data_IF_527708785314
#
_entry.id   IF_527708785314
#
_cell.length_a   1.000
_cell.length_b   1.000
_cell.length_c   1.000
_cell.angle_alpha   90.00
_cell.angle_beta   90.00
_cell.angle_gamma   90.00
#
_symmetry.space_group_name_H-M   'P 1'
#
loop_
_entity.id
_entity.type
_entity.pdbx_description
1 polymer ?
#
# COMPACT_ATOMS: atom_id res chain seq x y z
N UNK A 1 -8.52 18.12 -4.11
CA UNK A 1 -7.57 16.81 -4.13
C UNK A 1 -8.09 15.87 -3.85
N UNK A 2 -7.32 14.26 -4.05
CA UNK A 2 -8.45 13.02 -3.41
C UNK A 2 -7.59 13.29 -1.86
N UNK A 3 -8.66 13.13 -1.23
CA UNK A 3 -8.58 13.43 0.13
C UNK A 3 -8.08 11.88 1.10
N UNK A 4 -7.26 11.11 0.50
CA UNK A 4 -7.15 10.17 0.79
C UNK A 4 -5.90 9.16 0.61
N UNK A 5 -4.84 9.66 0.08
CA UNK A 5 -3.72 9.46 -0.11
C UNK A 5 -2.81 10.10 1.29
N UNK A 6 -2.30 9.19 2.07
CA UNK A 6 -1.91 10.07 3.78
C UNK A 6 -0.63 10.06 3.49
N UNK A 7 -0.17 11.06 3.76
CA UNK A 7 1.52 11.35 4.14
C UNK A 7 1.78 10.64 5.27
N UNK A 8 3.13 9.65 4.93
CA UNK A 8 3.69 9.03 6.43
C UNK A 8 4.74 9.72 6.53
N UNK A 9 5.16 9.54 7.99
CA UNK A 9 6.53 10.14 8.18
C UNK A 9 6.89 8.65 9.35
N UNK A 10 8.08 8.75 9.80
CA UNK A 10 8.82 8.19 10.60
C UNK A 10 7.95 7.93 11.60
N UNK A 11 6.95 9.08 12.31
CA UNK A 11 6.34 9.32 13.48
C UNK A 11 5.05 8.79 13.58
N UNK A 12 4.58 8.54 12.39
CA UNK A 12 2.92 8.12 12.06
C UNK A 12 3.48 6.69 11.49
N UNK A 13 4.40 6.64 11.12
CA UNK A 13 4.31 5.16 10.45
C UNK A 13 4.02 3.42 11.10
N UNK A 14 4.21 3.81 12.42
CA UNK A 14 3.96 2.56 13.38
C UNK A 14 2.31 2.56 13.46
N UNK A 15 2.20 3.61 13.61
CA UNK A 15 0.47 4.12 14.03
C UNK A 15 -0.56 3.96 12.63
N UNK A 16 0.42 4.51 11.40
CA UNK A 16 -0.73 4.09 9.94
C UNK A 16 -0.52 2.27 9.79
N UNK A 17 0.47 1.84 10.12
CA UNK A 17 0.76 0.14 9.94
C UNK A 17 -0.52 -0.50 10.73
N UNK A 18 0.27 -0.30 12.01
CA UNK A 18 -0.61 -0.73 13.36
C UNK A 18 -1.80 -0.45 13.43
N UNK A 19 -2.91 0.24 12.86
CA UNK A 19 -4.25 0.72 12.97
C UNK A 19 -4.77 0.16 11.59
N UNK A 20 -4.10 -0.28 10.42
CA UNK A 20 -5.11 -0.27 9.33
C UNK A 20 -5.71 -2.18 9.58
N UNK A 21 -6.56 -1.97 9.40
CA UNK A 21 -7.30 -3.77 8.99
C UNK A 21 -7.95 -4.05 7.50
N UNK A 22 -7.25 -2.19 6.35
CA UNK A 22 -6.76 -3.33 5.04
C UNK A 22 -5.58 -2.89 5.03
N UNK A 23 -5.09 -3.92 3.90
CA UNK A 23 -4.00 -3.95 3.15
C UNK A 23 -3.28 -2.18 2.87
N UNK A 24 -2.19 -2.31 2.67
CA UNK A 24 -1.28 -1.09 2.71
C UNK A 24 -0.42 -1.09 0.96
N UNK A 25 -0.50 0.53 0.40
CA UNK A 25 0.30 0.46 -0.56
C UNK A 25 1.25 2.25 -0.11
N UNK A 26 2.47 1.41 0.23
CA UNK A 26 3.38 3.13 0.53
C UNK A 26 4.16 2.82 -0.61
N UNK A 27 3.96 4.35 -0.61
CA UNK A 27 5.05 4.92 -1.87
C UNK A 27 6.02 5.52 -1.38
N UNK A 28 7.06 4.57 -1.41
CA UNK A 28 8.33 5.95 -1.30
C UNK A 28 8.91 6.70 -2.93
N UNK A 29 8.93 8.20 -2.76
CA UNK A 29 9.20 9.36 -3.86
C UNK A 29 10.35 10.02 -3.16
N UNK A 30 10.67 10.50 -4.38
CA UNK A 30 11.19 11.90 -4.20
C UNK A 30 10.83 13.12 -5.34
N UNK A 31 10.93 13.96 -4.76
CA UNK A 31 10.58 15.05 -5.86
C UNK A 31 11.64 15.99 -6.66
N UNK A 32 12.71 15.21 -6.26
CA UNK A 32 13.88 15.63 -6.95
C UNK A 32 13.85 14.88 -8.39
N UNK A 33 13.06 13.81 -8.55
CA UNK A 33 13.19 12.83 -9.62
C UNK A 33 11.79 12.67 -10.63
N UNK A 34 12.19 13.56 -11.78
CA UNK A 34 11.11 13.56 -12.76
C UNK A 34 10.53 12.04 -13.18
N UNK A 35 11.05 11.20 -12.90
CA UNK A 35 10.45 10.03 -12.96
C UNK A 35 9.15 9.70 -11.74
N UNK A 36 9.03 9.91 -10.61
CA UNK A 36 8.17 9.91 -10.19
C UNK A 36 6.92 10.29 -10.53
N UNK A 37 7.08 11.64 -11.51
CA UNK A 37 5.72 12.09 -11.47
C UNK A 37 4.49 11.09 -12.56
N UNK A 38 4.69 10.26 -13.26
CA UNK A 38 4.51 8.69 -14.03
C UNK A 38 3.40 8.03 -12.56
N UNK A 39 4.60 7.40 -11.80
CA UNK A 39 4.39 6.99 -10.90
C UNK A 39 2.75 7.70 -10.18
N UNK A 40 3.04 8.86 -9.40
CA UNK A 40 2.37 9.49 -8.79
C UNK A 40 0.39 9.30 -9.50
N UNK A 41 0.46 9.75 -10.72
CA UNK A 41 -0.55 9.60 -11.81
C UNK A 41 -1.11 8.24 -11.56
N UNK A 42 0.07 6.78 -11.59
CA UNK A 42 -0.92 5.74 -11.25
C UNK A 42 -1.10 5.44 -9.94
N UNK A 43 -0.40 5.99 -9.00
CA UNK A 43 -0.97 5.86 -7.64
C UNK A 43 -2.31 6.78 -7.27
N UNK A 44 -2.79 7.36 -7.72
CA UNK A 44 -4.03 8.46 -8.06
C UNK A 44 -5.17 7.52 -8.68
N UNK A 45 -4.98 6.86 -9.69
CA UNK A 45 -5.46 6.07 -10.65
C UNK A 45 -6.10 4.88 -9.41
N UNK A 46 -5.03 4.25 -9.04
CA UNK A 46 -5.19 2.85 -8.12
C UNK A 46 -5.46 3.33 -6.64
N UNK A 47 -6.01 4.56 -6.09
CA UNK A 47 -5.98 5.22 -4.70
C UNK A 47 -7.89 5.41 -5.19
N UNK A 48 -8.01 6.29 -6.34
CA UNK A 48 -9.61 6.25 -7.13
C UNK A 48 -10.41 4.52 -7.22
N UNK A 49 -9.68 3.86 -7.68
CA UNK A 49 -10.35 2.68 -7.72
C UNK A 49 -10.30 1.78 -6.94
N UNK A 50 -9.30 1.97 -5.93
CA UNK A 50 -9.47 0.70 -4.22
C UNK A 50 -9.64 1.57 -3.35
N UNK A 51 -10.35 2.85 -3.24
CA UNK A 51 -10.91 3.33 -2.10
C UNK A 51 -11.76 2.69 -1.67
N UNK A 52 -11.16 2.55 -0.01
CA UNK A 52 -11.88 2.22 1.12
C UNK A 52 -11.20 0.13 0.87
N UNK A 53 -10.70 -0.10 0.26
CA UNK A 53 -10.50 -1.54 -0.06
C UNK A 53 -8.69 -1.65 0.25
N UNK A 54 -7.73 -0.57 0.46
CA UNK A 54 -6.63 -0.41 0.28
C UNK A 54 -6.40 0.86 0.90
N UNK A 55 -5.43 0.98 1.90
CA UNK A 55 -4.79 1.77 2.56
C UNK A 55 -4.15 2.63 1.72
N UNK A 56 -3.51 3.60 1.23
CA UNK A 56 -2.72 4.51 0.58
C UNK A 56 -1.76 4.98 1.20
N UNK A 57 -0.04 5.46 1.14
CA UNK A 57 0.49 6.34 2.24
C UNK A 57 1.68 6.87 1.20
N UNK A 58 2.08 7.56 1.26
CA UNK A 58 3.38 8.37 0.64
C UNK A 58 4.45 8.48 1.88
N UNK A 59 5.85 8.33 1.18
CA UNK A 59 6.66 8.68 1.96
C UNK A 59 7.92 9.36 1.52
N UNK A 60 7.97 10.69 1.65
CA UNK A 60 9.06 11.41 0.68
C UNK A 60 10.52 10.95 1.66
N UNK A 61 11.39 10.26 0.58
CA UNK A 61 12.55 9.69 1.07
C UNK A 61 13.69 10.63 1.15
N UNK A 62 13.61 12.09 0.66
CA UNK A 62 14.30 12.79 1.23
C UNK A 62 14.16 13.37 2.32
N UNK A 63 13.50 13.58 2.91
CA UNK A 63 12.73 14.28 4.23
C UNK A 63 12.92 12.69 5.68
N UNK A 64 12.58 11.84 5.09
CA UNK A 64 12.55 10.27 5.97
C UNK A 64 13.35 9.40 5.27
N UNK A 65 14.70 9.92 5.60
CA UNK A 65 15.97 8.74 5.01
C UNK A 65 16.20 7.86 6.62
N UNK A 66 15.69 8.30 7.61
CA UNK A 66 15.72 7.00 8.79
C UNK A 66 15.00 6.00 8.49
N UNK A 67 13.24 6.47 8.33
CA UNK A 67 12.79 5.01 8.03
C UNK A 67 12.58 4.79 6.88
N UNK A 68 13.36 5.32 5.26
CA UNK A 68 13.71 4.38 4.88
C UNK A 68 14.67 4.20 4.88
N UNK A 69 15.96 4.11 5.61
CA UNK A 69 16.93 2.85 6.07
C UNK A 69 16.56 1.81 6.88
N UNK A 70 15.33 1.97 7.75
CA UNK A 70 15.25 0.61 8.60
C UNK A 70 14.01 0.22 7.41
N UNK A 71 13.41 0.56 6.92
CA UNK A 71 12.85 -0.56 6.11
C UNK A 71 13.44 -1.00 4.60
N UNK A 72 14.77 -0.88 4.37
CA UNK A 72 15.53 -1.75 3.45
C UNK A 72 14.97 -0.53 1.90
N UNK A 73 14.83 0.52 1.65
CA UNK A 73 14.38 1.27 0.85
C UNK A 73 15.82 1.98 0.08
N UNK A 74 16.21 1.22 -1.10
CA UNK A 74 17.80 0.79 -1.23
C UNK A 74 17.75 2.32 -2.78
N UNK A 75 16.52 2.24 -3.07
CA UNK A 75 16.10 2.86 -4.45
C UNK A 75 15.02 3.83 -4.71
N UNK A 76 14.96 4.40 -5.58
CA UNK A 76 13.62 5.69 -5.89
C UNK A 76 13.35 5.16 -7.02
N UNK A 77 11.77 5.42 -7.76
CA UNK A 77 10.81 5.34 -6.15
C UNK A 77 11.16 3.81 -6.30
N UNK A 78 10.31 3.58 -4.81
CA UNK A 78 10.03 1.93 -4.67
C UNK A 78 8.38 2.14 -4.51
N UNK A 79 7.82 0.97 -3.90
CA UNK A 79 6.47 0.43 -3.64
C UNK A 79 6.77 -0.48 -2.40
N UNK A 80 6.22 -0.78 -0.68
CA UNK A 80 5.79 -1.53 -0.16
C UNK A 80 4.35 -2.01 -0.13
N UNK A 81 4.36 -3.29 0.18
CA UNK A 81 2.55 -3.49 0.13
C UNK A 81 2.28 -4.61 1.16
N UNK A 82 1.72 -4.00 2.38
CA UNK A 82 1.48 -4.64 3.44
C UNK A 82 0.15 -5.08 3.74
N UNK A 83 -0.01 -5.86 4.47
CA UNK A 83 -1.10 -6.47 5.23
C UNK A 83 -1.21 -7.33 6.50
N UNK A 84 -1.84 -6.52 6.97
CA UNK A 84 -1.87 -7.52 8.63
C UNK A 84 -0.50 -7.11 9.04
N UNK A 85 0.06 -6.07 9.32
CA UNK A 85 2.05 -5.75 9.15
C UNK A 85 2.36 -6.87 8.74
N UNK A 86 1.91 -7.69 7.62
CA UNK A 86 3.09 -8.51 6.90
C UNK A 86 3.45 -7.71 5.50
N UNK A 87 4.73 -7.95 5.36
CA UNK A 87 5.46 -7.63 3.96
C UNK A 87 4.72 -8.62 2.54
N UNK A 88 3.94 -7.70 2.07
CA UNK A 88 3.53 -8.84 0.85
C UNK A 88 4.33 -8.67 -0.05
N UNK A 89 4.73 -7.41 -0.90
CA UNK A 89 5.32 -6.60 -2.27
C UNK A 89 6.58 -6.11 -1.45
N UNK A 90 7.67 -6.00 -2.00
CA UNK A 90 8.68 -4.92 -2.40
C UNK A 90 9.07 -4.73 -4.03
N UNK A 91 8.99 -3.66 -4.28
CA UNK A 91 8.78 -3.36 -5.78
C UNK A 91 10.31 -2.15 -5.91
N UNK A 92 11.13 -2.37 -6.85
CA UNK A 92 11.68 -1.26 -7.30
C UNK A 92 11.37 -0.67 -8.63
N UNK A 93 11.15 0.66 -8.91
CA UNK A 93 10.66 1.02 -9.65
C UNK A 93 9.52 1.24 -9.73
N UNK A 94 8.74 1.69 -11.12
CA UNK A 94 7.38 1.98 -11.67
C UNK A 94 6.59 0.58 -12.96
N UNK A 95 5.73 0.21 -12.20
CA UNK A 95 4.96 -1.31 -12.97
C UNK A 95 4.00 -0.19 -13.96
N UNK A 96 3.71 -0.80 -14.58
CA UNK A 96 2.34 -0.53 -15.68
C UNK A 96 1.13 -0.77 -14.33
N UNK A 97 0.41 0.23 -14.72
CA UNK A 97 -0.89 0.37 -14.16
C UNK A 97 -1.57 -1.01 -14.09
N UNK A 98 -1.97 -1.74 -14.85
CA UNK A 98 -2.50 -3.44 -15.20
C UNK A 98 -1.87 -4.46 -14.05
N UNK A 99 0.13 -3.86 -13.85
CA UNK A 99 0.52 -4.86 -12.95
C UNK A 99 0.06 -4.34 -11.89
N UNK A 100 -0.29 -3.29 -11.29
CA UNK A 100 -0.81 -3.23 -9.54
C UNK A 100 -2.08 -3.55 -9.69
N UNK A 101 -2.83 -2.99 -10.86
CA UNK A 101 -4.36 -3.85 -10.23
C UNK A 101 -4.20 -4.88 -10.38
N UNK A 102 -3.72 -5.87 -10.87
CA UNK A 102 -3.77 -7.29 -10.56
C UNK A 102 -2.92 -7.82 -9.14
N UNK A 103 -1.90 -7.53 -8.79
CA UNK A 103 -1.80 -7.91 -7.66
C UNK A 103 -2.66 -7.40 -6.28
N UNK A 104 -3.21 -6.44 -6.58
CA UNK A 104 -4.29 -5.96 -5.73
C UNK A 104 -5.61 -6.50 -5.30
N UNK A 105 -5.86 -6.80 -6.86
CA UNK A 105 -7.19 -7.67 -6.98
C UNK A 105 -6.68 -9.24 -6.28
N UNK A 106 -5.64 -9.64 -6.71
CA UNK A 106 -5.31 -10.93 -6.02
C UNK A 106 -4.91 -11.27 -4.41
N UNK A 107 -4.58 -10.08 -3.83
CA UNK A 107 -4.23 -9.74 -2.13
C UNK A 107 -5.88 -9.83 -2.01
N UNK A 108 -6.37 -9.00 -2.53
CA UNK A 108 -7.79 -8.92 -2.21
C UNK A 108 -8.89 -10.10 -2.29
N UNK A 109 -8.81 -10.96 -3.19
CA UNK A 109 -9.21 -12.21 -3.36
C UNK A 109 -9.01 -12.66 -2.18
N UNK A 110 -7.64 -13.24 -1.66
CA UNK A 110 -6.94 -13.77 -0.92
C UNK A 110 -7.36 -13.77 0.68
N UNK A 111 -7.53 -12.33 1.54
CA UNK A 111 -8.17 -11.53 2.42
C UNK A 111 -9.60 -11.55 2.09
N UNK A 112 -10.32 -12.31 1.64
CA UNK A 112 -11.42 -12.64 2.12
C UNK A 112 -11.81 -13.53 3.07
N UNK A 113 -13.02 -13.39 4.47
CA UNK A 113 -12.86 -13.94 5.59
C UNK A 113 -13.54 -14.95 5.11
N UNK A 114 -12.56 -16.59 5.28
CA UNK A 114 -13.60 -17.24 4.60
C UNK A 114 -14.49 -17.34 5.68
N UNK A 115 -15.63 -17.30 4.89
CA UNK A 115 -17.24 -17.50 6.09
C UNK A 115 -17.22 -18.75 6.27
N UNK A 116 -16.91 -19.18 7.31
CA UNK A 116 -17.08 -20.62 8.20
C UNK A 116 -18.75 -20.29 8.44
N UNK A 117 -19.32 -21.02 7.19
CA UNK A 117 -20.76 -20.82 7.21
C UNK A 117 -21.26 -21.60 8.40
N UNK A 118 -21.90 -20.20 9.41
CA UNK A 118 -22.37 -20.34 10.58
C UNK A 118 -24.02 -20.92 10.33
N UNK A 119 -24.40 -21.81 9.58
CA UNK A 119 -25.33 -22.53 9.30
C UNK A 119 -25.81 -24.28 9.34
N UNK A 120 -26.43 -24.33 10.20
CA UNK A 120 -26.34 -25.96 10.46
C UNK A 120 -26.93 -26.42 11.61
N UNK A 121 -27.86 -25.55 12.19
CA UNK A 121 -28.55 -25.95 13.09
C UNK A 121 -29.42 -27.50 12.73
N UNK A 122 -29.17 -27.82 14.32
CA UNK A 122 -30.13 -29.11 14.15
C UNK A 122 -30.65 -30.12 13.35
N UNK A 123 -29.88 -31.48 13.28
CA UNK A 123 -31.47 -32.50 12.46
C UNK A 123 -31.17 -33.47 14.12
N UNK A 124 -32.50 -34.09 14.20
CA UNK A 124 -32.66 -35.01 15.33
C UNK A 124 -31.68 -36.01 15.48
#
# INVERSE_FOLDING_TARGET
MPDTIQIVTKDSFEKFVSRSLLPIMLVFYSQKYPSCKNLMETIQALEAKYRGSIQFGLVDADQQGELTGQLGIGGLPSILILNGGRLCANIGGNLPLSHYKHMLDRLLSENKPHKKGLFGFLKH
#
